data_IF_057171686104
#
_entry.id   IF_057171686104
#
_cell.length_a   1.000
_cell.length_b   1.000
_cell.length_c   1.000
_cell.angle_alpha   90.00
_cell.angle_beta   90.00
_cell.angle_gamma   90.00
#
_symmetry.space_group_name_H-M   'P 1'
#
loop_
_entity.id
_entity.type
_entity.pdbx_description
1 polymer ?
#
# COMPACT_ATOMS: atom_id res chain seq x y z
N UNK A 1 -16.24 -1.20 4.04
CA UNK A 1 -15.16 -0.60 3.89
C UNK A 1 -15.10 1.25 4.30
N UNK A 2 -14.25 1.54 5.38
CA UNK A 2 -14.07 2.67 6.12
C UNK A 2 -14.13 3.80 4.84
N UNK A 3 -13.55 3.74 3.65
CA UNK A 3 -13.18 4.57 2.98
C UNK A 3 -15.04 4.71 2.21
N UNK A 4 -15.76 3.78 2.27
CA UNK A 4 -16.54 4.39 1.59
C UNK A 4 -17.92 5.11 2.23
N UNK A 5 -17.61 5.23 3.59
CA UNK A 5 -17.97 6.84 4.63
C UNK A 5 -17.31 7.57 4.08
N UNK A 6 -16.58 8.31 2.93
CA UNK A 6 -16.17 9.45 2.48
C UNK A 6 -17.30 9.91 2.22
N UNK A 7 -18.51 9.53 1.07
CA UNK A 7 -19.38 9.83 0.66
C UNK A 7 -21.05 9.86 1.88
N UNK A 8 -21.08 9.63 2.78
CA UNK A 8 -21.93 8.45 3.46
C UNK A 8 -22.26 9.88 4.72
N UNK A 9 -23.70 9.83 5.54
CA UNK A 9 -23.51 10.56 6.60
C UNK A 9 -23.16 9.94 7.61
N UNK A 10 -22.77 10.88 8.68
CA UNK A 10 -22.32 10.61 10.69
C UNK A 10 -23.28 9.98 10.80
N UNK A 11 -24.75 9.73 10.43
CA UNK A 11 -25.44 8.99 11.24
C UNK A 11 -25.35 7.04 10.69
N UNK A 12 -24.76 7.02 9.31
CA UNK A 12 -24.52 5.56 8.97
C UNK A 12 -23.18 5.27 9.36
N UNK A 13 -21.84 6.04 9.57
CA UNK A 13 -20.40 6.13 10.08
C UNK A 13 -21.13 6.02 12.11
N UNK A 14 -22.06 6.45 12.86
CA UNK A 14 -22.09 6.20 13.54
C UNK A 14 -22.21 4.97 13.89
N UNK A 15 -23.38 4.49 12.88
CA UNK A 15 -23.99 3.18 13.25
C UNK A 15 -22.81 2.14 12.95
N UNK A 16 -22.35 1.93 12.11
CA UNK A 16 -20.93 1.52 11.38
C UNK A 16 -20.21 1.40 12.84
N UNK A 17 -19.33 2.53 13.34
CA UNK A 17 -18.49 2.31 14.36
C UNK A 17 -19.02 1.73 15.88
N UNK A 18 -20.32 1.96 16.23
CA UNK A 18 -21.21 1.17 17.06
C UNK A 18 -20.24 -0.15 17.15
N UNK A 19 -20.77 -0.84 16.26
CA UNK A 19 -20.35 -2.15 16.77
C UNK A 19 -19.08 -2.37 16.92
N UNK A 20 -17.87 -1.55 16.69
CA UNK A 20 -16.39 -2.11 17.07
C UNK A 20 -16.76 -1.77 18.67
N UNK A 21 -17.22 -0.58 19.06
CA UNK A 21 -17.76 0.09 20.37
C UNK A 21 -17.89 -1.08 21.06
N UNK A 22 -19.29 -1.29 20.82
CA UNK A 22 -19.71 -2.35 21.60
C UNK A 22 -19.02 -3.69 21.89
N UNK A 23 -18.34 -4.20 21.11
CA UNK A 23 -17.32 -4.95 21.20
C UNK A 23 -16.34 -4.49 22.27
N UNK A 24 -15.39 -3.50 21.85
CA UNK A 24 -14.70 -3.06 23.15
C UNK A 24 -15.51 -2.71 24.52
N UNK A 25 -16.18 -2.55 24.72
CA UNK A 25 -17.59 -2.13 26.05
C UNK A 25 -17.63 -3.24 26.09
N UNK A 26 -17.50 -4.69 25.71
CA UNK A 26 -18.09 -6.04 26.32
C UNK A 26 -16.87 -6.78 27.02
N UNK A 27 -15.36 -6.37 26.93
CA UNK A 27 -14.62 -6.82 27.31
C UNK A 27 -13.41 -5.85 28.44
N UNK A 28 -14.03 -4.43 28.35
CA UNK A 28 -12.98 -3.13 28.71
C UNK A 28 -13.89 -2.72 29.79
N UNK A 29 -13.50 -2.77 31.31
CA UNK A 29 -14.54 -2.71 32.01
C UNK A 29 -14.98 -0.73 31.72
N UNK A 30 -15.95 -0.80 32.62
CA UNK A 30 -16.07 1.18 32.18
C UNK A 30 -15.17 2.07 33.31
N UNK A 31 -15.00 2.00 34.26
CA UNK A 31 -14.33 2.68 35.03
C UNK A 31 -12.30 2.87 34.52
N UNK A 32 -11.98 2.04 33.95
CA UNK A 32 -11.18 1.97 33.10
C UNK A 32 -10.84 2.52 31.07
N UNK A 33 -12.14 2.76 30.90
CA UNK A 33 -12.37 3.19 29.20
C UNK A 33 -11.64 4.85 29.01
N UNK A 34 -11.81 5.48 29.72
CA UNK A 34 -10.99 6.47 29.98
C UNK A 34 -9.65 7.08 29.73
N UNK A 35 -8.53 5.87 30.20
CA UNK A 35 -7.39 5.38 30.70
C UNK A 35 -6.70 4.17 29.43
N UNK A 36 -7.87 3.73 28.25
CA UNK A 36 -8.04 2.79 27.44
C UNK A 36 -7.67 3.58 25.96
N UNK A 37 -7.01 3.37 25.24
CA UNK A 37 -6.83 4.00 24.06
C UNK A 37 -7.81 2.88 23.08
N UNK A 38 -8.24 3.77 22.11
CA UNK A 38 -9.09 3.08 20.68
C UNK A 38 -8.62 3.68 19.70
N UNK A 39 -7.95 2.65 18.87
CA UNK A 39 -6.96 2.99 17.18
C UNK A 39 -8.05 2.32 16.36
N UNK A 40 -8.32 3.82 15.61
CA UNK A 40 -9.11 3.41 14.01
C UNK A 40 -8.43 3.81 12.93
N UNK A 41 -7.23 2.79 12.55
CA UNK A 41 -6.44 2.88 11.30
C UNK A 41 -7.29 2.90 9.85
N UNK A 42 -7.03 3.74 9.19
CA UNK A 42 -7.40 3.28 7.70
C UNK A 42 -6.34 2.71 6.89
N UNK A 43 -6.62 1.96 6.32
CA UNK A 43 -5.53 0.98 4.86
C UNK A 43 -5.75 1.50 3.93
N UNK A 44 -5.13 0.70 3.01
CA UNK A 44 -5.44 0.76 1.17
C UNK A 44 -6.86 1.50 0.41
N UNK A 45 -7.51 1.12 1.11
CA UNK A 45 -9.38 1.63 0.60
C UNK A 45 -8.92 3.20 1.20
N UNK A 46 -8.78 3.40 2.11
CA UNK A 46 -8.56 5.03 2.62
C UNK A 46 -7.32 5.71 1.78
N UNK A 47 -6.17 4.87 1.53
CA UNK A 47 -4.88 5.64 0.79
C UNK A 47 -5.31 5.53 -0.86
N UNK A 48 -6.65 5.40 -0.86
CA UNK A 48 -7.51 5.53 -2.89
C UNK A 48 -7.72 6.57 -2.42
N UNK A 49 -8.28 7.06 -1.80
CA UNK A 49 -9.31 8.62 -1.77
C UNK A 49 -7.99 9.89 -1.66
N UNK A 50 -8.52 11.03 -2.13
CA UNK A 50 -7.78 11.95 -1.96
C UNK A 50 -7.17 12.80 -0.84
N UNK A 51 -6.29 13.37 -0.49
CA UNK A 51 -5.68 13.35 0.72
C UNK A 51 -6.75 14.17 1.71
N UNK A 52 -7.15 15.29 1.29
CA UNK A 52 -8.55 16.26 1.91
C UNK A 52 -9.57 15.67 2.22
N UNK A 53 -10.04 14.30 1.60
CA UNK A 53 -10.93 13.33 1.75
C UNK A 53 -10.50 12.38 3.31
N UNK A 54 -9.36 11.76 2.86
CA UNK A 54 -8.55 11.12 4.11
C UNK A 54 -8.91 11.83 5.35
N UNK A 55 -8.23 13.00 5.43
CA UNK A 55 -8.07 14.13 6.67
C UNK A 55 -9.52 14.56 7.25
N UNK A 56 -10.36 14.49 6.11
CA UNK A 56 -12.07 14.97 6.61
C UNK A 56 -12.43 13.68 6.75
N UNK A 57 -12.30 12.60 6.56
CA UNK A 57 -12.68 11.34 7.09
C UNK A 57 -12.30 11.45 8.51
N UNK A 58 -10.95 10.95 8.60
CA UNK A 58 -10.77 11.00 9.80
C UNK A 58 -11.39 11.93 10.83
N UNK A 59 -11.65 13.01 10.78
CA UNK A 59 -12.26 14.04 11.63
C UNK A 59 -13.00 13.57 12.20
N UNK A 60 -14.19 12.86 10.91
CA UNK A 60 -15.58 12.77 11.28
C UNK A 60 -15.76 11.45 12.07
N UNK A 61 -14.05 11.02 11.76
CA UNK A 61 -14.92 9.18 12.36
C UNK A 61 -14.12 9.86 13.86
N UNK A 62 -13.34 10.39 14.17
CA UNK A 62 -12.73 11.29 15.76
C UNK A 62 -13.92 11.96 16.55
N UNK A 63 -14.75 12.57 15.73
CA UNK A 63 -16.29 13.74 16.30
C UNK A 63 -17.10 12.08 16.81
N UNK A 64 -17.29 11.53 15.69
CA UNK A 64 -18.33 10.31 15.90
C UNK A 64 -17.73 9.42 17.09
N UNK A 65 -16.92 8.69 17.40
CA UNK A 65 -16.10 8.25 18.40
C UNK A 65 -16.32 9.03 20.04
N UNK A 66 -15.90 10.22 20.17
CA UNK A 66 -16.24 11.28 21.01
C UNK A 66 -17.47 11.31 21.27
N UNK A 67 -18.38 11.19 20.75
CA UNK A 67 -19.84 11.24 20.80
C UNK A 67 -20.14 9.76 21.48
N UNK A 68 -20.04 8.87 20.71
CA UNK A 68 -20.07 7.64 21.26
C UNK A 68 -19.31 6.62 22.70
N UNK A 69 -18.29 7.24 22.82
CA UNK A 69 -17.73 6.59 23.53
C UNK A 69 -16.64 7.27 24.65
N UNK A 70 -16.52 6.71 25.63
CA UNK A 70 -15.28 7.41 26.38
C UNK A 70 -13.63 7.19 26.08
N UNK A 71 -13.11 6.31 25.37
CA UNK A 71 -12.21 5.61 25.21
C UNK A 71 -11.48 7.14 24.80
N UNK A 72 -9.70 6.84 25.38
CA UNK A 72 -9.07 8.00 24.69
C UNK A 72 -8.53 7.83 23.04
N UNK A 73 -8.38 8.72 22.89
CA UNK A 73 -8.70 9.22 21.34
C UNK A 73 -7.00 9.74 20.98
N UNK A 74 -6.34 9.96 21.39
CA UNK A 74 -5.38 9.99 21.50
C UNK A 74 -3.90 9.76 21.88
N UNK A 75 -3.09 9.23 21.36
CA UNK A 75 -1.44 8.82 21.47
C UNK A 75 -0.90 9.17 22.35
N UNK A 76 0.25 8.46 23.27
CA UNK A 76 1.28 9.74 24.31
C UNK A 76 1.56 10.53 23.50
N UNK A 77 2.08 11.82 23.57
CA UNK A 77 2.69 12.33 22.54
C UNK A 77 1.20 13.57 22.34
N UNK A 78 0.37 13.27 22.00
CA UNK A 78 -1.13 14.02 21.57
C UNK A 78 -1.38 13.56 20.19
N UNK A 79 -0.86 13.01 19.23
CA UNK A 79 -1.33 12.65 17.94
C UNK A 79 -2.58 11.79 18.15
N UNK A 80 -3.77 11.87 17.21
CA UNK A 80 -4.85 11.38 17.45
C UNK A 80 -4.73 9.69 17.23
N UNK A 81 -5.31 9.25 17.38
CA UNK A 81 -5.23 7.31 17.28
C UNK A 81 -5.91 7.07 15.95
N UNK A 82 -6.96 8.12 15.50
CA UNK A 82 -7.41 8.35 13.83
C UNK A 82 -6.38 8.05 13.03
N UNK A 83 -6.14 7.38 12.23
CA UNK A 83 -5.27 7.86 10.82
C UNK A 83 -5.38 7.28 10.14
N UNK A 84 -5.21 7.45 8.68
CA UNK A 84 -4.73 6.81 7.81
C UNK A 84 -2.67 6.07 8.14
N UNK A 85 -2.94 5.06 7.87
CA UNK A 85 -1.58 4.11 8.30
C UNK A 85 -1.05 4.00 6.61
N UNK A 86 0.69 3.69 6.63
CA UNK A 86 1.35 3.46 5.23
C UNK A 86 0.95 1.97 5.03
N UNK A 87 1.43 1.89 3.74
CA UNK A 87 1.37 0.53 3.66
C UNK A 87 2.46 -0.40 4.19
N UNK A 88 3.80 -0.24 4.07
CA UNK A 88 4.52 -0.39 4.90
C UNK A 88 4.18 -0.63 6.62
N UNK A 89 3.94 0.16 7.31
CA UNK A 89 3.61 -0.13 9.00
C UNK A 89 3.03 -0.98 8.60
N UNK A 90 1.58 -1.53 7.86
CA UNK A 90 0.39 -2.49 7.75
C UNK A 90 0.89 -3.86 7.41
N UNK A 91 2.32 -3.93 6.74
CA UNK A 91 3.03 -5.21 6.35
C UNK A 91 3.93 -5.81 7.82
N UNK A 92 4.25 -4.34 8.35
CA UNK A 92 5.26 -4.47 9.35
C UNK A 92 4.69 -4.84 10.57
N UNK A 93 3.40 -4.56 10.87
CA UNK A 93 2.31 -4.88 11.74
C UNK A 93 2.16 -6.24 11.92
N UNK A 94 1.37 -6.61 10.39
CA UNK A 94 1.25 -7.79 10.27
C UNK A 94 2.68 -8.94 10.55
N UNK A 95 3.69 -8.60 10.23
CA UNK A 95 5.03 -9.60 10.59
C UNK A 95 5.28 -9.41 12.17
N UNK A 96 5.19 -8.45 12.84
CA UNK A 96 4.96 -8.64 14.29
C UNK A 96 3.95 -9.15 14.85
N UNK A 97 2.51 -8.82 14.62
CA UNK A 97 1.64 -9.75 14.80
C UNK A 97 2.10 -11.35 14.84
N UNK A 98 2.39 -12.01 13.31
CA UNK A 98 2.50 -13.17 13.27
C UNK A 98 3.76 -14.00 14.16
N UNK A 99 4.52 -13.00 14.18
CA UNK A 99 5.64 -13.85 15.17
C UNK A 99 6.03 -13.50 16.57
N UNK A 100 4.78 -12.83 16.54
CA UNK A 100 5.08 -12.53 18.50
C UNK A 100 3.84 -13.82 18.70
N UNK A 101 2.56 -13.97 17.98
CA UNK A 101 2.05 -15.12 17.98
C UNK A 101 2.80 -17.05 18.18
N UNK A 102 3.61 -17.04 17.54
CA UNK A 102 4.33 -17.65 16.74
C UNK A 102 5.71 -18.33 18.23
N UNK A 103 5.92 -17.02 18.61
CA UNK A 103 7.03 -16.68 19.82
C UNK A 103 8.31 -16.42 18.92
N UNK A 104 8.26 -16.08 17.90
CA UNK A 104 9.72 -16.18 17.16
C UNK A 104 10.16 -15.02 16.80
N UNK A 105 10.18 -14.33 17.58
CA UNK A 105 10.42 -12.57 17.61
C UNK A 105 11.85 -12.74 18.07
N UNK A 106 12.19 -13.67 19.58
CA UNK A 106 13.15 -13.73 20.05
C UNK A 106 13.05 -12.96 21.27
N UNK A 107 12.23 -12.47 22.17
CA UNK A 107 11.46 -11.94 22.91
C UNK A 107 12.33 -12.50 24.17
N UNK A 108 12.88 -12.13 25.33
CA UNK A 108 13.21 -12.49 26.02
C UNK A 108 14.76 -14.02 25.83
N UNK A 109 14.98 -14.19 24.69
CA UNK A 109 16.12 -15.15 24.07
C UNK A 109 17.33 -15.02 23.88
N UNK A 110 18.56 -15.18 24.40
CA UNK A 110 20.07 -15.18 24.36
C UNK A 110 20.36 -15.26 23.05
N UNK A 111 19.89 -16.22 22.59
CA UNK A 111 20.82 -17.08 21.22
C UNK A 111 19.58 -16.72 20.29
N UNK A 112 19.05 -15.69 19.75
CA UNK A 112 17.74 -15.34 18.76
C UNK A 112 18.83 -15.14 17.26
N UNK A 113 18.05 -15.95 16.66
CA UNK A 113 18.41 -15.59 14.84
C UNK A 113 17.49 -14.91 14.42
N UNK A 114 17.49 -13.75 13.54
CA UNK A 114 16.46 -13.16 12.94
C UNK A 114 15.68 -14.43 11.20
N UNK A 115 16.48 -15.31 11.12
CA UNK A 115 16.43 -16.55 10.24
C UNK A 115 15.10 -17.15 10.74
N UNK A 116 14.67 -17.52 12.26
CA UNK A 116 13.79 -18.02 12.66
C UNK A 116 12.73 -17.68 12.41
N UNK A 117 12.37 -16.22 11.85
CA UNK A 117 11.21 -15.24 11.78
C UNK A 117 10.30 -16.06 10.46
N UNK A 118 9.33 -15.49 10.57
CA UNK A 118 8.53 -16.44 9.21
C UNK A 118 8.12 -15.03 8.41
N UNK A 119 8.25 -14.95 7.60
CA UNK A 119 8.00 -13.87 6.35
C UNK A 119 5.68 -13.98 6.47
N UNK A 120 5.24 -12.75 6.00
CA UNK A 120 4.06 -12.15 6.43
C UNK A 120 3.46 -11.86 4.82
N UNK A 121 2.91 -12.79 4.12
CA UNK A 121 1.88 -12.38 3.04
C UNK A 121 0.36 -12.22 3.57
N UNK A 122 0.16 -10.60 3.42
CA UNK A 122 -1.13 -10.14 3.48
C UNK A 122 -2.00 -9.79 2.17
N UNK A 123 -2.82 -10.78 2.13
CA UNK A 123 -3.72 -10.25 0.65
C UNK A 123 -4.97 -9.18 1.32
N UNK A 124 -5.25 -7.94 1.17
CA UNK A 124 -6.45 -7.08 1.67
C UNK A 124 -7.21 -7.09 0.35
N UNK A 125 -8.38 -6.22 0.29
CA UNK A 125 -9.01 -5.94 -0.61
C UNK A 125 -8.70 -4.51 -1.69
N UNK A 126 -7.67 -4.02 -1.03
CA UNK A 126 -7.41 -2.88 -1.92
C UNK A 126 -5.45 -3.14 -2.46
N UNK A 127 -5.19 -3.66 -1.20
CA UNK A 127 -3.55 -3.51 -1.57
C UNK A 127 -3.24 -5.37 -1.18
N UNK A 128 -1.68 -5.66 -1.33
CA UNK A 128 -1.31 -6.97 -0.89
C UNK A 128 0.17 -6.55 -0.31
N UNK A 129 0.44 -7.19 0.75
CA UNK A 129 1.72 -6.59 1.82
C UNK A 129 2.67 -8.10 1.16
N UNK A 130 3.99 -7.99 1.85
CA UNK A 130 5.15 -8.81 1.69
C UNK A 130 5.92 -8.12 2.05
N UNK A 131 5.97 -8.90 3.49
CA UNK A 131 7.36 -8.33 4.47
C UNK A 131 8.10 -9.86 5.31
N UNK A 132 8.95 -9.88 5.21
CA UNK A 132 10.44 -10.67 5.78
C UNK A 132 11.25 -10.33 6.07
N UNK A 133 12.16 -11.08 6.75
CA UNK A 133 13.87 -10.56 7.55
C UNK A 133 14.41 -10.76 6.07
N UNK A 134 15.55 -10.14 5.89
CA UNK A 134 16.35 -10.26 5.04
C UNK A 134 17.80 -10.15 5.14
N UNK A 135 18.75 -11.00 4.82
CA UNK A 135 20.20 -11.01 4.97
C UNK A 135 21.04 -9.53 3.87
N UNK A 136 20.04 -9.14 3.38
CA UNK A 136 20.49 -7.99 2.57
C UNK A 136 21.14 -6.84 3.20
N UNK A 137 22.59 -6.56 3.54
CA UNK A 137 22.16 -4.99 4.36
C UNK A 137 22.39 -4.18 3.89
N UNK A 138 22.48 -3.63 2.55
CA UNK A 138 21.85 -2.77 1.63
C UNK A 138 20.51 -2.29 1.04
N UNK A 139 19.41 -2.90 1.83
CA UNK A 139 17.79 -2.35 1.20
C UNK A 139 17.59 -0.94 1.15
N UNK A 140 17.42 -0.10 -0.14
CA UNK A 140 16.50 0.70 -0.04
C UNK A 140 15.45 1.26 0.51
N UNK A 141 15.72 2.22 1.69
CA UNK A 141 15.18 2.84 2.79
C UNK A 141 13.62 2.68 2.77
N UNK A 142 13.08 3.02 1.26
CA UNK A 142 11.55 2.93 0.68
C UNK A 142 10.87 1.36 1.18
N UNK A 143 11.66 0.29 1.51
CA UNK A 143 11.61 -0.97 1.28
C UNK A 143 12.43 -1.82 2.70
N UNK A 144 12.48 -0.70 3.59
CA UNK A 144 13.31 -1.43 4.81
C UNK A 144 12.63 -0.64 6.15
N UNK A 145 11.94 -1.59 6.91
CA UNK A 145 12.09 -1.38 8.27
C UNK A 145 13.04 -1.85 9.11
N UNK A 146 13.57 -1.01 10.46
CA UNK A 146 14.61 -1.16 11.06
C UNK A 146 13.70 -0.98 12.50
N UNK A 147 14.15 -2.00 13.39
CA UNK A 147 13.27 -1.87 14.82
C UNK A 147 14.26 -2.93 15.86
N UNK A 148 14.13 -2.16 17.19
CA UNK A 148 14.93 -3.21 18.53
C UNK A 148 13.86 -4.27 18.98
N UNK A 149 13.97 -4.65 19.03
CA UNK A 149 13.60 -5.92 20.04
C UNK A 149 14.42 -6.45 21.15
N UNK A 150 14.48 -5.67 22.31
CA UNK A 150 15.09 -5.42 23.41
C UNK A 150 16.69 -4.72 22.84
N UNK A 151 17.67 -4.96 23.17
CA UNK A 151 18.55 -4.63 22.72
C UNK A 151 19.06 -4.65 20.96
N UNK A 152 18.26 -5.48 20.19
CA UNK A 152 18.63 -6.13 19.10
C UNK A 152 18.00 -5.23 17.60
N UNK A 153 18.70 -4.97 17.40
CA UNK A 153 18.06 -4.58 16.26
C UNK A 153 17.76 -5.73 14.86
N UNK A 154 15.95 -5.60 14.38
CA UNK A 154 15.82 -6.09 13.43
C UNK A 154 15.72 -5.48 12.18
N UNK A 155 15.58 -5.99 10.73
CA UNK A 155 15.80 -5.16 9.97
C UNK A 155 15.17 -6.41 8.40
N UNK A 156 13.85 -5.98 7.96
CA UNK A 156 12.92 -6.52 7.84
C UNK A 156 12.73 -5.61 6.28
N UNK A 157 12.90 -6.72 5.25
CA UNK A 157 11.94 -5.90 3.88
C UNK A 157 10.78 -5.69 4.15
N UNK A 158 10.32 -4.84 4.06
CA UNK A 158 8.24 -4.43 3.65
C UNK A 158 7.86 -4.08 2.68
N UNK A 159 7.45 -4.71 1.52
CA UNK A 159 6.24 -3.52 0.89
C UNK A 159 4.91 -3.96 0.36
N UNK A 160 4.04 -2.90 0.60
CA UNK A 160 2.96 -2.59 -0.38
C UNK A 160 2.24 -2.68 -1.09
N UNK A 161 1.84 -3.45 -2.00
CA UNK A 161 1.24 -2.94 -3.53
C UNK A 161 0.16 -2.95 -3.58
N UNK A 162 -0.38 -1.57 -3.57
CA UNK A 162 -1.67 -0.53 -3.95
C UNK A 162 -2.17 -0.84 -4.99
N UNK A 163 -3.36 -0.87 -5.14
CA UNK A 163 -4.27 -1.89 -6.46
C UNK A 163 -4.08 -3.39 -6.54
N UNK A 164 -3.50 -3.83 -5.75
CA UNK A 164 -2.82 -5.33 -5.91
C UNK A 164 -3.98 -6.20 -4.50
N UNK A 165 -4.64 -5.80 -3.93
CA UNK A 165 -5.75 -6.10 -3.38
C UNK A 165 -6.66 -7.19 -3.89
N UNK A 166 -6.88 -8.05 -3.58
CA UNK A 166 -8.21 -8.74 -4.28
C UNK A 166 -9.41 -8.46 -5.52
N UNK A 167 -9.77 -7.48 -4.89
CA UNK A 167 -10.97 -6.56 -5.46
C UNK A 167 -10.43 -5.73 -6.56
N UNK A 168 -9.26 -5.09 -5.83
CA UNK A 168 -8.67 -3.80 -6.98
C UNK A 168 -8.27 -4.62 -8.21
N UNK A 169 -7.73 -5.63 -7.81
CA UNK A 169 -6.90 -6.59 -9.14
C UNK A 169 -7.99 -7.40 -9.83
N UNK A 170 -9.37 -7.59 -9.04
CA UNK A 170 -10.52 -8.23 -9.90
C UNK A 170 -11.10 -7.10 -10.81
N UNK A 171 -10.87 -5.91 -10.20
CA UNK A 171 -11.52 -4.78 -11.53
C UNK A 171 -10.60 -4.62 -12.65
N UNK A 172 -9.15 -4.84 -12.15
CA UNK A 172 -8.40 -4.21 -13.03
C UNK A 172 -8.30 -5.17 -14.11
N UNK A 173 -8.44 -7.00 -13.96
CA UNK A 173 -8.18 -8.03 -14.91
C UNK A 173 -9.87 -8.07 -15.95
N UNK A 174 -10.99 -7.81 -15.06
CA UNK A 174 -12.21 -7.02 -16.01
C UNK A 174 -11.95 -6.28 -17.12
N UNK A 175 -11.04 -5.13 -16.58
CA UNK A 175 -10.64 -4.36 -17.61
C UNK A 175 -9.87 -4.61 -18.73
N UNK A 176 -8.62 -5.59 -18.50
CA UNK A 176 -7.71 -6.24 -19.04
C UNK A 176 -8.42 -6.94 -19.87
N UNK A 177 -9.53 -7.98 -19.53
CA UNK A 177 -10.48 -8.42 -20.33
C UNK A 177 -11.22 -7.70 -21.73
N UNK A 178 -11.73 -6.47 -20.91
CA UNK A 178 -12.44 -5.87 -22.09
C UNK A 178 -11.83 -4.95 -22.73
N UNK A 179 -10.69 -4.57 -22.53
CA UNK A 179 -9.44 -4.17 -23.88
C UNK A 179 -8.23 -4.70 -24.10
N UNK A 180 -8.60 -6.43 -23.99
CA UNK A 180 -7.82 -7.70 -24.73
C UNK A 180 -8.53 -7.64 -26.29
N UNK A 181 -9.50 -7.23 -26.58
CA UNK A 181 -10.25 -7.22 -27.64
C UNK A 181 -10.35 -8.61 -28.63
N UNK A 182 -10.20 -9.81 -27.26
CA UNK A 182 -11.58 -10.69 -27.27
C UNK A 182 -12.64 -10.88 -27.17
N UNK A 183 -13.76 -12.04 -27.08
CA UNK A 183 -14.85 -11.88 -27.11
C UNK A 183 -15.27 -11.53 -25.46
N UNK A 184 -15.31 -10.87 -24.56
CA UNK A 184 -15.24 -10.60 -23.33
C UNK A 184 -16.63 -10.67 -22.48
N UNK A 185 -17.33 -11.35 -23.59
CA UNK A 185 -18.64 -11.64 -22.70
C UNK A 185 -18.52 -13.42 -21.82
N UNK A 186 -16.80 -13.78 -22.67
CA UNK A 186 -16.40 -15.07 -21.87
C UNK A 186 -15.60 -15.10 -21.51
N UNK A 187 -15.42 -15.26 -20.01
CA UNK A 187 -14.79 -15.02 -18.99
C UNK A 187 -14.01 -16.43 -18.40
N UNK A 188 -12.64 -16.65 -18.91
CA UNK A 188 -11.88 -17.56 -18.68
C UNK A 188 -11.48 -17.64 -17.09
N UNK A 189 -11.58 -16.53 -15.98
CA UNK A 189 -11.59 -17.14 -14.55
C UNK A 189 -13.28 -16.97 -13.83
N UNK A 190 -14.07 -17.42 -14.60
CA UNK A 190 -15.50 -17.35 -14.20
C UNK A 190 -15.57 -18.86 -14.40
N UNK A 191 -16.31 -19.70 -13.29
CA UNK A 191 -16.32 -21.21 -12.61
C UNK A 191 -17.25 -21.30 -14.33
N UNK A 192 -16.88 -22.26 -15.10
CA UNK A 192 -17.76 -23.17 -16.15
C UNK A 192 -19.36 -22.39 -15.45
N UNK A 193 -19.80 -21.98 -16.63
CA UNK A 193 -21.42 -22.17 -16.88
C UNK A 193 -21.66 -21.00 -15.68
N UNK A 194 -21.21 -20.48 -14.78
CA UNK A 194 -21.40 -19.25 -13.83
C UNK A 194 -21.85 -17.81 -15.00
N UNK A 195 -22.17 -17.04 -14.31
CA UNK A 195 -22.56 -15.88 -14.88
C UNK A 195 -22.62 -14.77 -13.99
N UNK A 196 -21.44 -13.87 -13.83
CA UNK A 196 -21.17 -13.04 -12.67
C UNK A 196 -21.56 -11.27 -13.93
N UNK A 197 -21.86 -9.90 -12.89
CA UNK A 197 -21.47 -9.37 -13.79
C UNK A 197 -20.45 -8.26 -13.50
N UNK A 198 -20.15 -7.69 -14.60
CA UNK A 198 -18.57 -6.76 -14.77
C UNK A 198 -19.07 -5.67 -13.92
N UNK A 199 -18.05 -5.27 -12.62
CA UNK A 199 -18.00 -3.99 -11.51
C UNK A 199 -18.20 -3.18 -12.90
N UNK A 200 -19.03 -2.02 -12.06
CA UNK A 200 -19.15 -0.62 -12.58
C UNK A 200 -18.08 0.08 -12.75
N UNK A 201 -17.14 -0.23 -12.20
CA UNK A 201 -15.65 0.47 -12.30
C UNK A 201 -15.17 0.21 -13.82
N UNK A 202 -15.63 -0.31 -14.34
CA UNK A 202 -14.73 -1.05 -15.74
C UNK A 202 -15.40 -0.01 -17.32
N UNK A 203 -14.35 0.21 -17.94
CA UNK A 203 -14.72 0.97 -18.63
C UNK A 203 -14.57 0.29 -20.50
N UNK A 204 -15.53 0.73 -21.24
CA UNK A 204 -16.33 0.33 -22.13
C UNK A 204 -16.00 1.22 -22.99
N UNK A 205 -15.08 0.88 -24.13
CA UNK A 205 -14.64 1.72 -25.55
C UNK A 205 -15.80 1.85 -26.37
N UNK A 206 -16.91 0.94 -26.32
CA UNK A 206 -18.36 0.96 -26.70
C UNK A 206 -19.23 0.92 -26.07
N UNK A 207 -20.56 1.54 -26.50
CA UNK A 207 -21.75 2.00 -25.35
C UNK A 207 -22.13 0.40 -25.33
N UNK A 208 -22.67 0.13 -24.08
CA UNK A 208 -23.03 -1.17 -23.37
C UNK A 208 -23.90 -0.79 -22.65
N UNK A 209 -24.92 -1.90 -22.48
CA UNK A 209 -26.03 -1.69 -21.54
C UNK A 209 -25.82 -2.04 -20.09
N UNK A 210 -26.33 -1.13 -19.57
CA UNK A 210 -25.51 -1.98 -17.85
C UNK A 210 -26.71 -2.32 -17.15
N UNK A 211 -26.92 -3.72 -16.25
CA UNK A 211 -25.88 -4.49 -15.86
C UNK A 211 -25.08 -5.11 -17.20
N UNK A 212 -23.66 -5.22 -17.35
CA UNK A 212 -23.16 -5.99 -18.16
C UNK A 212 -22.90 -7.42 -17.70
N UNK A 213 -23.35 -8.69 -17.61
CA UNK A 213 -23.22 -10.25 -17.77
C UNK A 213 -22.08 -10.73 -18.57
N UNK A 214 -21.32 -11.41 -18.13
CA UNK A 214 -20.19 -12.56 -18.69
C UNK A 214 -20.08 -13.93 -18.29
N UNK A 215 -19.82 -14.91 -19.21
CA UNK A 215 -20.79 -16.01 -19.02
C UNK A 215 -19.26 -16.74 -18.67
N UNK A 216 -18.81 -17.62 -17.82
CA UNK A 216 -18.09 -18.55 -17.14
C UNK A 216 -17.28 -19.64 -18.25
N UNK A 217 -15.76 -19.32 -18.29
CA UNK A 217 -15.50 -20.81 -19.49
C UNK A 217 -15.07 -22.06 -18.48
N UNK A 218 -14.23 -21.46 -17.46
CA UNK A 218 -13.23 -21.83 -16.48
C UNK A 218 -11.89 -22.82 -17.43
N UNK A 219 -11.53 -21.63 -18.20
CA UNK A 219 -10.24 -22.22 -18.87
C UNK A 219 -9.45 -21.02 -17.97
N UNK A 220 -8.63 -22.11 -17.29
CA UNK A 220 -7.38 -21.54 -16.17
C UNK A 220 -6.57 -21.00 -17.27
N UNK A 221 -6.06 -21.95 -18.04
CA UNK A 221 -4.79 -21.40 -18.60
C UNK A 221 -5.16 -19.99 -19.66
N UNK A 222 -5.98 -19.68 -20.02
CA UNK A 222 -6.54 -18.51 -20.59
C UNK A 222 -6.48 -17.08 -19.35
N UNK A 223 -7.26 -17.62 -18.25
CA UNK A 223 -7.00 -16.83 -16.88
C UNK A 223 -5.64 -15.95 -16.49
N UNK A 224 -4.99 -17.48 -16.12
CA UNK A 224 -3.61 -17.40 -15.66
C UNK A 224 -2.97 -16.31 -16.64
N UNK A 225 -2.82 -16.70 -18.14
CA UNK A 225 -2.51 -15.68 -19.73
C UNK A 225 -2.56 -14.13 -19.09
N UNK A 226 -3.72 -13.82 -18.89
CA UNK A 226 -4.46 -12.54 -18.56
C UNK A 226 -4.13 -11.99 -17.27
N UNK A 227 -4.19 -12.97 -15.81
CA UNK A 227 -3.93 -12.40 -14.97
C UNK A 227 -2.07 -11.89 -14.85
N UNK A 228 -1.47 -12.79 -15.38
CA UNK A 228 0.38 -12.42 -15.35
C UNK A 228 0.40 -11.32 -16.28
N UNK A 229 -0.29 -10.65 -16.93
CA UNK A 229 -0.14 -9.35 -17.35
C UNK A 229 -0.33 -8.33 -16.75
N UNK A 230 -0.75 -8.51 -15.51
CA UNK A 230 -1.00 -7.32 -14.22
C UNK A 230 0.43 -7.24 -13.86
N UNK A 231 1.05 -8.36 -14.18
CA UNK A 231 2.33 -8.06 -13.36
C UNK A 231 3.46 -7.76 -13.70
N UNK A 232 4.13 -6.90 -14.48
CA UNK A 232 4.92 -6.14 -15.71
C UNK A 232 6.13 -6.41 -14.64
N UNK A 233 7.01 -7.20 -15.55
CA UNK A 233 8.17 -7.80 -15.41
C UNK A 233 9.63 -7.18 -15.86
N UNK A 234 9.27 -6.02 -16.67
CA UNK A 234 10.04 -5.51 -18.13
C UNK A 234 10.52 -4.19 -16.63
N UNK A 235 9.32 -3.45 -16.68
CA UNK A 235 10.09 -2.33 -15.73
C UNK A 235 11.36 -2.55 -14.62
N UNK A 236 12.19 -1.76 -15.50
CA UNK A 236 13.59 -2.12 -14.30
C UNK A 236 12.98 -1.14 -13.48
N UNK A 237 13.87 -2.31 -12.20
CA UNK A 237 13.84 -1.29 -10.83
C UNK A 237 15.75 -0.50 -10.76
N UNK A 238 15.93 0.36 -10.00
CA UNK A 238 17.37 0.80 -9.53
C UNK A 238 18.05 -0.06 -9.49
N UNK A 239 17.78 -1.22 -8.46
CA UNK A 239 18.57 -2.19 -7.63
C UNK A 239 18.69 -3.57 -8.38
N UNK A 240 19.48 -4.37 -8.34
CA UNK A 240 20.09 -5.57 -9.18
C UNK A 240 18.56 -6.70 -8.79
N UNK A 241 17.75 -6.51 -8.02
CA UNK A 241 16.39 -7.73 -7.91
C UNK A 241 15.35 -7.03 -7.44
N UNK A 242 14.75 -7.18 -8.48
CA UNK A 242 13.10 -6.41 -8.30
C UNK A 242 12.21 -7.63 -8.26
N UNK A 243 10.86 -7.52 -8.09
CA UNK A 243 9.54 -8.00 -8.31
C UNK A 243 9.29 -8.15 -9.29
N UNK A 244 8.42 -7.05 -9.41
CA UNK A 244 7.21 -6.57 -10.33
C UNK A 244 6.84 -4.61 -10.47
N UNK A 245 6.38 -4.67 -11.62
CA UNK A 245 6.35 -3.00 -11.97
C UNK A 245 7.93 -2.59 -11.30
N UNK A 246 8.94 -2.64 -11.36
CA UNK A 246 9.99 -1.99 -11.02
C UNK A 246 10.28 -1.74 -9.27
N UNK A 247 9.16 -2.93 -8.33
CA UNK A 247 9.51 -2.47 -7.39
C UNK A 247 10.50 -3.69 -6.56
N UNK A 248 11.78 -2.96 -5.96
CA UNK A 248 12.64 -3.84 -5.36
C UNK A 248 12.14 -4.74 -4.34
N UNK A 249 12.87 -5.85 -4.50
CA UNK A 249 12.85 -7.17 -3.77
C UNK A 249 14.06 -7.52 -3.72
N UNK A 250 14.79 -7.98 -2.27
CA UNK A 250 15.50 -8.87 -2.13
C UNK A 250 15.09 -10.36 -2.06
N UNK A 251 16.09 -11.49 -2.53
CA UNK A 251 16.06 -12.80 -2.67
C UNK A 251 14.84 -13.35 -1.64
N UNK A 252 14.08 -14.01 -2.10
CA UNK A 252 13.12 -14.52 -1.17
C UNK A 252 13.54 -16.05 -0.15
N UNK A 253 13.70 -15.82 0.84
CA UNK A 253 13.83 -17.05 1.93
C UNK A 253 13.64 -17.18 2.94
N UNK A 254 13.63 -18.07 3.92
CA UNK A 254 12.58 -18.78 4.78
C UNK A 254 11.56 -19.51 4.47
N UNK A 255 10.38 -19.45 5.48
CA UNK A 255 8.92 -19.73 5.02
C UNK A 255 8.17 -18.44 5.43
N UNK A 256 6.65 -18.29 5.12
CA UNK A 256 5.64 -17.88 5.08
C UNK A 256 4.30 -17.96 5.55
N UNK A 257 3.95 -17.50 6.43
CA UNK A 257 2.60 -17.25 6.46
C UNK A 257 1.44 -16.34 5.85
N UNK A 258 0.37 -17.05 5.15
CA UNK A 258 -0.81 -15.96 3.89
C UNK A 258 -1.78 -15.98 4.86
N UNK A 259 -2.52 -14.93 5.09
CA UNK A 259 -3.64 -14.87 5.57
C UNK A 259 -4.53 -14.19 4.74
N UNK A 260 -5.46 -13.89 5.46
CA UNK A 260 -7.06 -12.98 4.50
C UNK A 260 -7.58 -13.24 3.68
N UNK A 261 -7.18 -12.71 2.49
CA UNK A 261 -7.82 -13.63 1.22
C UNK A 261 -7.19 -14.95 0.76
N UNK A 262 -5.99 -14.80 1.28
CA UNK A 262 -4.94 -15.97 0.70
C UNK A 262 -5.81 -17.59 1.66
N UNK A 263 -5.84 -17.07 2.82
CA UNK A 263 -6.56 -18.23 3.86
C UNK A 263 -7.98 -18.87 3.38
N UNK A 264 -9.09 -17.62 3.53
CA UNK A 264 -10.61 -17.72 2.46
C UNK A 264 -10.41 -18.42 1.20
N UNK A 265 -9.79 -18.04 0.14
CA UNK A 265 -9.62 -19.05 -0.87
C UNK A 265 -9.02 -20.25 -0.70
N UNK A 266 -8.23 -20.55 -0.34
CA UNK A 266 -7.34 -21.45 0.02
C UNK A 266 -8.46 -22.43 0.88
N UNK A 267 -8.97 -22.07 1.70
CA UNK A 267 -10.33 -22.68 2.54
C UNK A 267 -11.22 -23.21 1.63
N UNK A 268 -11.97 -22.52 0.45
CA UNK A 268 -12.85 -23.07 -0.01
C UNK A 268 -12.43 -23.70 -1.38
N UNK A 269 -10.93 -23.92 -1.59
CA UNK A 269 -10.50 -24.78 -2.59
C UNK A 269 -10.13 -25.82 -1.84
N UNK A 270 -10.44 -26.00 -0.65
CA UNK A 270 -9.82 -27.46 0.08
C UNK A 270 -8.71 -27.75 0.17
N UNK A 271 -7.84 -26.73 0.38
CA UNK A 271 -6.12 -26.61 0.55
C UNK A 271 -6.06 -27.08 2.21
N UNK A 272 -5.35 -27.55 2.33
CA UNK A 272 -4.36 -28.04 3.55
C UNK A 272 -3.49 -26.91 4.02
N UNK A 273 -3.42 -27.19 5.51
CA UNK A 273 -2.70 -26.03 6.53
C UNK A 273 -1.10 -25.69 5.53
N UNK A 274 -0.95 -26.79 5.26
CA UNK A 274 0.51 -26.72 4.40
C UNK A 274 0.99 -26.84 2.89
N UNK A 275 -0.21 -26.08 1.97
CA UNK A 275 -0.30 -26.10 0.53
C UNK A 275 1.32 -25.69 -0.18
N UNK A 276 2.05 -26.71 -1.33
CA UNK A 276 2.41 -26.01 -2.06
C UNK A 276 1.66 -25.15 -2.97
N UNK A 277 2.44 -24.10 -3.78
CA UNK A 277 2.16 -23.59 -4.84
C UNK A 277 1.41 -24.37 -5.86
N UNK A 278 1.95 -25.10 -6.01
CA UNK A 278 1.94 -26.64 -7.47
C UNK A 278 0.10 -26.72 -6.89
N UNK A 279 -0.05 -27.26 -5.67
CA UNK A 279 -1.28 -28.31 -5.01
C UNK A 279 -2.21 -26.68 -5.12
N UNK A 280 -2.21 -26.09 -4.64
CA UNK A 280 -3.41 -24.37 -4.41
C UNK A 280 -3.17 -24.48 -6.47
N UNK A 281 -2.73 -24.11 -7.34
CA UNK A 281 -2.70 -24.08 -8.62
C UNK A 281 -4.12 -25.60 -9.13
N UNK A 282 -3.28 -26.16 -8.78
CA UNK A 282 -3.87 -27.94 -8.78
C UNK A 282 -5.70 -27.64 -8.53
N UNK A 283 -5.30 -27.42 -7.22
CA UNK A 283 -7.14 -27.05 -6.25
C UNK A 283 -8.25 -26.04 -7.19
N UNK A 284 -7.47 -24.88 -7.81
CA UNK A 284 -7.64 -23.67 -8.39
C UNK A 284 -8.21 -24.16 -9.61
N UNK A 285 -7.40 -25.02 -10.25
CA UNK A 285 -8.03 -25.69 -11.63
C UNK A 285 -9.24 -26.73 -11.75
N UNK A 286 -9.17 -27.43 -10.29
CA UNK A 286 -9.89 -28.14 -10.30
C UNK A 286 -11.50 -27.12 -10.16
N UNK A 287 -11.88 -26.35 -9.22
CA UNK A 287 -12.57 -25.66 -9.02
C UNK A 287 -13.27 -24.86 -10.20
N UNK A 288 -11.94 -24.20 -11.61
CA UNK A 288 -12.57 -23.52 -12.29
C UNK A 288 -13.39 -24.15 -12.77
N UNK A 289 -12.48 -25.29 -13.53
CA UNK A 289 -13.90 -26.41 -14.35
C UNK A 289 -15.02 -27.17 -13.63
N UNK A 290 -15.32 -26.89 -12.65
CA UNK A 290 -16.17 -27.38 -12.24
C UNK A 290 -17.22 -27.17 -12.45
N UNK A 291 -18.52 -27.62 -12.81
CA UNK A 291 -19.75 -26.98 -13.35
C UNK A 291 -20.69 -26.23 -12.42
N UNK A 292 -20.89 -24.85 -12.76
CA UNK A 292 -21.62 -23.88 -11.75
C UNK A 292 -22.23 -24.33 -10.89
N UNK A 293 -23.53 -25.33 -12.23
CA UNK A 293 -24.58 -25.99 -10.92
C UNK A 293 -24.50 -26.57 -9.83
N UNK A 294 -23.20 -27.36 -9.69
CA UNK A 294 -22.44 -27.92 -8.89
C UNK A 294 -21.95 -27.15 -7.80
N UNK A 295 -21.23 -25.86 -8.49
CA UNK A 295 -20.68 -25.39 -6.99
C UNK A 295 -22.00 -24.31 -6.50
N UNK A 296 -22.62 -24.02 -7.39
CA UNK A 296 -24.22 -23.13 -6.50
C UNK A 296 -24.77 -24.38 -5.47
N UNK A 297 -25.41 -25.54 -5.78
CA UNK A 297 -25.30 -26.57 -5.04
C UNK A 297 -24.89 -27.12 -3.99
N UNK A 298 -22.81 -26.45 -3.82
CA UNK A 298 -22.58 -28.00 -3.07
C UNK A 298 -22.06 -26.49 -1.93
N UNK A 299 -22.43 -24.64 -2.60
CA UNK A 299 -22.93 -23.98 -1.10
C UNK A 299 -23.83 -23.15 -1.19
N UNK A 300 -24.56 -23.72 -1.26
CA UNK A 300 -25.96 -23.04 -1.42
C UNK A 300 -26.38 -23.39 0.38
N UNK A 301 -26.98 -21.92 0.73
CA UNK A 301 -26.76 -21.21 2.24
C UNK A 301 -25.92 -21.30 3.42
N UNK A 302 -24.55 -21.41 3.06
CA UNK A 302 -23.30 -21.07 3.75
C UNK A 302 -22.91 -19.72 3.22
N UNK A 303 -22.01 -18.94 3.84
CA UNK A 303 -22.06 -17.90 4.11
C UNK A 303 -20.72 -17.48 2.29
N UNK A 304 -20.47 -18.84 1.63
CA UNK A 304 -19.44 -18.95 0.73
C UNK A 304 -20.41 -18.42 -0.68
N UNK A 305 -21.89 -18.55 -0.63
CA UNK A 305 -22.72 -18.92 -1.27
C UNK A 305 -22.28 -17.31 -2.17
N UNK A 306 -22.60 -16.46 -2.05
CA UNK A 306 -22.27 -15.16 -2.79
C UNK A 306 -20.92 -14.67 -3.18
N UNK A 307 -20.25 -15.81 -2.96
CA UNK A 307 -18.69 -15.11 -3.92
C UNK A 307 -18.22 -16.23 -4.16
N UNK A 308 -19.06 -17.19 -4.76
CA UNK A 308 -18.81 -18.67 -5.70
C UNK A 308 -18.09 -18.19 -7.00
N UNK A 309 -18.42 -17.05 -7.86
CA UNK A 309 -17.64 -16.64 -8.75
C UNK A 309 -16.41 -15.88 -8.86
N UNK A 310 -16.32 -15.72 -7.89
CA UNK A 310 -14.77 -14.78 -7.31
C UNK A 310 -13.71 -15.92 -7.15
N UNK A 311 -13.58 -17.21 -6.94
CA UNK A 311 -12.91 -17.84 -5.88
C UNK A 311 -11.83 -18.84 -7.34
N UNK A 312 -12.45 -18.68 -8.67
CA UNK A 312 -11.43 -19.19 -9.75
C UNK A 312 -10.34 -17.94 -9.88
N UNK A 313 -11.06 -16.68 -10.15
CA UNK A 313 -9.72 -15.61 -10.46
C UNK A 313 -9.54 -15.69 -9.27
N UNK A 314 -9.79 -15.19 -8.21
CA UNK A 314 -8.66 -15.06 -6.77
C UNK A 314 -7.86 -16.28 -6.75
N UNK A 315 -7.97 -17.29 -7.10
CA UNK A 315 -7.50 -18.69 -6.76
C UNK A 315 -6.05 -18.98 -7.72
N UNK A 316 -6.55 -18.34 -9.26
CA UNK A 316 -5.29 -18.02 -10.14
C UNK A 316 -4.73 -16.75 -10.16
N UNK A 317 -4.96 -15.68 -9.66
CA UNK A 317 -4.69 -14.48 -8.78
C UNK A 317 -3.78 -14.92 -7.91
N UNK A 318 -3.87 -15.30 -6.80
CA UNK A 318 -3.38 -15.53 -5.54
C UNK A 318 -1.63 -16.59 -6.07
N UNK A 319 -1.65 -17.38 -6.71
CA UNK A 319 -0.96 -18.61 -7.11
C UNK A 319 0.27 -18.01 -8.18
N UNK A 320 -0.87 -16.92 -8.95
CA UNK A 320 0.32 -16.50 -10.06
C UNK A 320 1.14 -15.26 -9.16
N UNK A 321 -0.05 -14.21 -8.27
CA UNK A 321 0.96 -13.41 -7.44
C UNK A 321 2.36 -13.69 -7.02
N UNK A 322 1.82 -14.76 -5.61
CA UNK A 322 3.26 -15.48 -5.04
C UNK A 322 4.28 -16.27 -6.52
N UNK A 323 3.87 -16.82 -7.19
CA UNK A 323 4.95 -17.72 -7.88
C UNK A 323 5.50 -16.61 -9.01
N UNK A 324 4.93 -15.88 -9.54
CA UNK A 324 5.26 -15.15 -11.06
C UNK A 324 5.86 -13.26 -10.34
N UNK A 325 4.69 -13.00 -9.27
CA UNK A 325 4.95 -11.47 -8.49
C UNK A 325 6.14 -11.58 -7.72
N UNK A 326 5.61 -12.51 -6.59
CA UNK A 326 7.24 -12.38 -5.64
C UNK A 326 8.08 -13.71 -5.89
N UNK A 327 7.87 -14.39 -6.71
CA UNK A 327 9.20 -15.20 -7.04
C UNK A 327 9.25 -16.31 -6.34
N UNK A 328 8.20 -16.66 -5.24
CA UNK A 328 8.16 -17.79 -4.47
C UNK A 328 7.95 -19.11 -5.10
N UNK A 329 9.02 -20.14 -5.03
CA UNK A 329 9.08 -21.77 -5.52
C UNK A 329 7.70 -22.42 -5.88
N UNK A 330 7.43 -22.52 -6.68
CA UNK A 330 6.24 -23.42 -6.76
C UNK A 330 5.46 -24.55 -5.96
N UNK A 331 6.92 -25.30 -5.90
CA UNK A 331 6.91 -27.39 -5.56
C UNK A 331 7.82 -27.54 -4.40
N UNK A 332 8.39 -26.54 -3.47
CA UNK A 332 8.75 -26.32 -2.05
C UNK A 332 7.68 -26.45 -0.62
N UNK A 333 8.12 -28.05 -0.46
CA UNK A 333 7.48 -28.35 0.91
C UNK A 333 7.43 -27.39 2.73
N UNK A 334 6.55 -27.13 2.69
CA UNK A 334 6.56 -26.05 4.65
C UNK A 334 7.54 -24.72 4.02
N UNK A 335 7.26 -24.53 2.35
CA UNK A 335 7.12 -22.90 2.04
C UNK A 335 6.15 -22.07 2.71
N UNK A 336 5.05 -22.53 2.68
CA UNK A 336 3.57 -21.65 3.18
C UNK A 336 2.95 -22.49 4.15
N UNK A 337 2.38 -21.92 4.81
CA UNK A 337 1.49 -22.33 5.80
C UNK A 337 0.33 -20.95 5.86
N UNK A 338 -0.71 -21.51 5.69
CA UNK A 338 -2.51 -20.59 5.36
C UNK A 338 -3.32 -20.64 6.18
N UNK A 339 -3.31 -19.46 7.53
CA UNK A 339 -4.05 -19.94 8.04
C UNK A 339 -4.70 -18.44 8.23
N UNK A 340 -5.83 -18.23 9.27
CA UNK A 340 -6.40 -16.83 9.70
C UNK A 340 -5.96 -16.69 10.89
N UNK A 341 -5.52 -17.38 11.86
CA UNK A 341 -5.45 -17.69 13.21
C UNK A 341 -4.34 -18.26 13.82
N UNK A 342 -3.56 -17.82 14.64
CA UNK A 342 -2.61 -18.60 15.98
C UNK A 342 -3.25 -18.97 17.06
N UNK A 343 -2.78 -19.72 17.92
CA UNK A 343 -3.48 -20.27 18.90
C UNK A 343 -4.87 -19.48 19.35
N UNK A 344 -5.87 -19.43 18.46
CA UNK A 344 -7.12 -19.15 18.16
C UNK A 344 -6.96 -17.16 18.35
N UNK A 345 -6.13 -16.52 18.35
CA UNK A 345 -6.22 -15.25 17.63
C UNK A 345 -6.51 -15.16 16.55
N UNK A 346 -6.48 -14.09 15.81
CA UNK A 346 -6.40 -13.78 14.49
C UNK A 346 -4.94 -13.38 13.89
N UNK A 347 -4.47 -13.57 12.46
CA UNK A 347 -3.69 -12.72 12.46
C UNK A 347 -3.69 -11.61 11.65
N UNK A 348 -2.91 -10.70 11.87
CA UNK A 348 -3.42 -8.91 11.03
C UNK A 348 -2.75 -8.29 11.52
N UNK A 349 -2.72 -6.97 10.84
CA UNK A 349 -1.65 -5.93 11.00
C UNK A 349 -1.91 -5.00 12.87
N UNK A 350 -3.62 -5.71 13.01
CA UNK A 350 -4.04 -4.69 14.50
C UNK A 350 -3.21 -4.79 15.52
N UNK A 351 -2.79 -6.48 15.95
CA UNK A 351 -2.14 -6.51 17.04
C UNK A 351 -0.85 -6.12 17.18
N UNK A 352 0.19 -5.88 16.21
CA UNK A 352 1.22 -5.65 15.72
C UNK A 352 1.61 -3.81 16.23
N UNK A 353 0.25 -3.66 15.70
CA UNK A 353 0.02 -2.26 15.35
C UNK A 353 -0.23 -1.54 16.96
N UNK A 354 -0.71 -2.33 17.86
CA UNK A 354 -0.59 -2.11 19.57
C UNK A 354 -0.31 -2.45 20.18
N UNK A 355 0.64 -3.56 19.51
CA UNK A 355 2.04 -3.72 20.77
C UNK A 355 3.13 -2.62 20.42
N UNK A 356 3.25 -2.09 19.32
CA UNK A 356 4.22 -1.25 19.22
C UNK A 356 3.95 0.22 19.71
N UNK A 357 2.53 0.77 19.34
CA UNK A 357 1.62 2.10 20.07
C UNK A 357 1.66 2.21 21.86
N UNK A 358 1.83 1.04 22.14
CA UNK A 358 1.60 1.02 23.63
C UNK A 358 2.90 0.66 24.11
N UNK A 359 4.08 -0.04 23.75
CA UNK A 359 5.35 -0.34 24.09
C UNK A 359 5.18 -1.30 25.14
N UNK A 360 3.95 -2.30 24.74
CA UNK A 360 3.90 -3.33 25.73
C UNK A 360 4.65 -4.59 25.05
N UNK A 361 5.78 -4.21 24.05
CA UNK A 361 6.82 -5.10 23.74
C UNK A 361 7.85 -4.25 24.09
N UNK A 362 9.12 -4.68 23.75
CA UNK A 362 10.03 -4.03 23.60
C UNK A 362 10.53 -4.20 22.68
N UNK A 363 9.81 -3.34 21.28
CA UNK A 363 10.20 -2.58 20.36
C UNK A 363 10.10 -1.32 20.06
N UNK A 364 11.29 -0.89 19.74
CA UNK A 364 11.49 0.64 19.76
C UNK A 364 12.01 0.60 17.87
N UNK A 365 10.40 1.50 16.97
CA UNK A 365 11.33 1.86 15.90
C UNK A 365 12.95 2.62 15.63
N UNK A 366 13.39 2.20 14.75
CA UNK A 366 14.74 3.08 14.30
C UNK A 366 14.26 4.18 13.56
N UNK A 367 14.10 5.00 13.87
CA UNK A 367 13.37 6.43 12.77
C UNK A 367 15.18 6.96 12.40
N UNK A 368 15.46 7.02 11.17
CA UNK A 368 16.17 7.82 10.42
C UNK A 368 15.48 9.30 10.87
N UNK A 369 16.38 9.73 11.89
CA UNK A 369 16.43 10.95 12.27
C UNK A 369 17.06 12.02 10.80
N UNK A 370 15.91 12.33 10.14
CA UNK A 370 15.89 13.10 8.95
C UNK A 370 16.76 14.34 9.47
N UNK A 371 17.57 14.75 9.81
CA UNK A 371 18.09 16.39 9.62
C UNK A 371 17.60 16.96 8.67
N UNK A 372 16.20 17.44 9.18
CA UNK A 372 15.34 18.82 8.47
C UNK A 372 16.44 19.81 8.56
N UNK A 373 17.48 20.49 8.47
CA UNK A 373 18.06 21.11 8.00
C UNK A 373 16.89 22.52 8.56
N UNK A 374 17.25 23.37 9.48
CA UNK A 374 16.00 24.57 10.21
C UNK A 374 15.51 24.75 8.84
N UNK A 375 15.03 25.48 8.35
CA UNK A 375 14.71 25.97 6.73
C UNK A 375 15.13 27.46 7.39
N UNK A 376 15.07 28.30 8.76
CA UNK A 376 15.84 29.38 8.26
C UNK A 376 17.54 29.79 8.72
N UNK A 377 18.21 28.83 8.14
CA UNK A 377 20.07 28.30 8.34
C UNK A 377 20.09 28.69 6.68
N UNK A 378 19.26 27.87 6.15
CA UNK A 378 19.43 28.03 4.48
C UNK A 378 19.18 29.39 3.84
N UNK A 379 18.32 30.24 4.50
CA UNK A 379 17.91 31.88 4.10
C UNK A 379 18.51 32.32 4.65
N UNK A 380 19.31 32.46 5.81
CA UNK A 380 20.19 33.40 6.39
C UNK A 380 21.80 33.36 5.90
N UNK A 381 22.07 32.02 5.26
CA UNK A 381 22.96 31.54 4.18
C UNK A 381 23.25 32.26 3.24
N UNK A 382 21.99 31.72 2.58
CA UNK A 382 21.87 32.66 0.57
C UNK A 382 21.42 34.20 1.03
N UNK A 383 20.86 34.96 2.19
CA UNK A 383 21.30 36.28 2.54
C UNK A 383 22.30 37.18 2.43
N UNK A 384 23.18 36.39 3.27
CA UNK A 384 24.72 36.55 3.02
C UNK A 384 25.38 36.63 2.24
N UNK A 385 25.34 35.38 1.44
CA UNK A 385 26.07 35.34 0.25
C UNK A 385 25.14 36.19 -0.68
N UNK A 386 24.09 36.60 -0.97
CA UNK A 386 23.81 37.57 -1.83
C UNK A 386 23.77 39.01 -1.55
N UNK A 387 24.05 39.28 -0.09
CA UNK A 387 24.52 40.66 0.31
C UNK A 387 25.97 41.02 -0.29
N UNK A 388 26.77 39.81 0.16
CA UNK A 388 28.48 40.21 -0.04
C UNK A 388 28.85 39.81 -1.79
N UNK A 389 27.63 39.70 -2.56
CA UNK A 389 27.84 39.54 -3.97
C UNK A 389 27.61 41.09 -4.80
N UNK A 390 26.62 41.50 -3.86
CA UNK A 390 26.28 43.07 -4.25
C UNK A 390 27.09 43.45 -3.54
N UNK A 391 27.85 43.92 -2.48
CA UNK A 391 28.64 44.27 -2.15
C UNK A 391 30.14 44.29 -2.71
N UNK A 392 30.42 43.25 -3.04
CA UNK A 392 31.83 43.15 -4.36
C UNK A 392 31.33 43.74 -5.51
N UNK A 393 30.40 43.68 -5.80
CA UNK A 393 29.99 44.52 -7.34
C UNK A 393 30.13 45.79 -7.01
N UNK A 394 29.54 46.57 -6.29
CA UNK A 394 29.46 47.81 -5.69
C UNK A 394 30.98 48.23 -5.58
N UNK A 395 31.58 47.85 -4.69
CA UNK A 395 33.03 47.95 -4.64
C UNK A 395 33.76 47.50 -6.12
N UNK A 396 33.91 46.91 -6.92
CA UNK A 396 34.24 46.81 -8.17
C UNK A 396 33.60 47.84 -9.34
N UNK A 397 32.40 48.24 -9.14
CA UNK A 397 31.97 49.39 -9.82
C UNK A 397 32.78 50.71 -9.12
N UNK A 398 32.23 51.55 -8.03
CA UNK A 398 33.45 52.27 -6.96
C UNK A 398 34.86 52.36 -7.67
N UNK A 399 35.61 51.43 -7.67
CA UNK A 399 36.93 51.06 -8.30
C UNK A 399 37.23 51.07 -9.94
N UNK A 400 36.01 50.73 -10.48
CA UNK A 400 36.12 51.22 -11.95
C UNK A 400 36.02 52.62 -11.75
N UNK A 401 34.73 53.11 -11.47
CA UNK A 401 34.85 54.61 -11.62
C UNK A 401 35.71 55.62 -11.06
N UNK A 402 36.44 55.52 -10.11
CA UNK A 402 37.72 55.96 -9.61
C UNK A 402 38.37 55.70 -10.75
N UNK A 403 38.77 54.38 -11.64
CA UNK A 403 39.75 54.52 -12.43
C UNK A 403 39.40 55.23 -13.63
N UNK A 404 38.32 55.63 -14.06
CA UNK A 404 37.93 56.37 -15.14
C UNK A 404 38.24 58.05 -14.52
N UNK A 405 37.76 58.15 -13.49
CA UNK A 405 38.08 59.29 -13.34
C UNK A 405 39.31 60.13 -13.26
N UNK A 406 40.26 59.57 -12.68
CA UNK A 406 41.50 59.12 -12.80
C UNK A 406 42.04 58.97 -14.34
N UNK A 407 41.50 58.65 -15.23
CA UNK A 407 41.79 58.89 -16.47
C UNK A 407 41.55 60.27 -16.80
N UNK A 408 40.46 60.76 -16.68
CA UNK A 408 40.00 62.34 -16.98
C UNK A 408 40.33 62.89 -17.08
N UNK A 409 40.88 63.08 -15.59
CA UNK A 409 41.98 64.23 -15.44
C UNK A 409 43.67 64.18 -16.14
N UNK A 410 44.12 63.30 -16.94
CA UNK A 410 45.43 63.74 -17.34
C UNK A 410 45.03 63.13 -19.36
N UNK A 411 44.30 63.75 -19.93
CA UNK A 411 43.91 63.95 -21.00
C UNK A 411 42.50 65.08 -21.12
N UNK A 412 43.07 65.93 -21.17
CA UNK A 412 42.32 67.29 -21.86
C UNK A 412 41.94 67.16 -23.40
N UNK A 413 40.72 67.50 -23.89
CA UNK A 413 40.78 67.70 -25.04
C UNK A 413 39.91 66.69 -26.14
N UNK A 414 38.86 66.45 -26.35
CA UNK A 414 38.04 66.53 -27.76
C UNK A 414 37.40 65.19 -28.48
N UNK A 415 36.05 65.29 -28.45
CA UNK A 415 35.05 64.74 -29.53
C UNK A 415 34.41 63.68 -29.35
N UNK A 416 33.69 63.78 -29.01
CA UNK A 416 32.07 63.09 -29.30
C UNK A 416 32.45 62.51 -30.96
N UNK A 417 31.96 60.85 -30.89
CA UNK A 417 30.71 60.28 -31.13
C UNK A 417 29.39 59.84 -31.19
N UNK A 418 28.52 59.88 -31.42
CA UNK A 418 27.17 59.09 -31.00
C UNK A 418 27.06 58.04 -31.46
N UNK A 419 26.76 56.87 -30.30
CA UNK A 419 26.51 55.63 -31.26
C UNK A 419 25.30 55.37 -30.54
N UNK A 420 24.04 55.20 -31.94
CA UNK A 420 22.83 54.69 -31.78
C UNK A 420 23.10 53.21 -31.74
N UNK A 421 22.23 52.30 -30.13
CA UNK A 421 21.71 51.31 -30.41
C UNK A 421 20.55 50.54 -30.97
N UNK A 422 20.73 49.98 -32.03
CA UNK A 422 19.34 48.97 -32.29
C UNK A 422 19.26 48.29 -31.66
N UNK A 423 18.20 47.25 -31.08
CA UNK A 423 18.24 46.05 -30.54
C UNK A 423 18.10 45.06 -31.52
N UNK A 424 18.54 43.96 -30.65
CA UNK A 424 17.89 42.87 -31.44
C UNK A 424 18.05 41.92 -30.00
N UNK A 425 17.08 41.08 -29.72
CA UNK A 425 16.86 39.89 -28.97
C UNK A 425 17.08 38.75 -29.05
N UNK A 426 17.99 38.24 -27.99
CA UNK A 426 18.41 36.89 -28.10
C UNK A 426 17.84 36.40 -26.80
N UNK A 427 17.74 34.90 -26.89
CA UNK A 427 16.58 34.16 -25.98
C UNK A 427 17.49 33.75 -25.29
N UNK A 428 17.04 33.28 -23.66
CA UNK A 428 17.28 32.90 -23.04
C UNK A 428 17.02 31.59 -22.82
N UNK A 429 18.04 30.40 -22.93
CA UNK A 429 17.74 28.85 -22.50
C UNK A 429 18.02 29.03 -20.98
N UNK A 430 16.51 28.65 -20.15
CA UNK A 430 16.57 28.04 -19.22
C UNK A 430 16.57 26.44 -18.66
N UNK A 431 17.82 25.96 -18.03
CA UNK A 431 18.11 24.54 -18.03
C UNK A 431 17.05 24.19 -16.61
N UNK A 432 15.90 23.98 -16.62
CA UNK A 432 15.51 23.02 -15.42
C UNK A 432 15.10 21.87 -15.64
N UNK A 433 16.21 21.12 -14.95
CA UNK A 433 15.59 20.09 -15.06
C UNK A 433 14.71 19.28 -14.03
N UNK A 434 13.21 19.56 -14.69
CA UNK A 434 12.64 19.06 -13.75
C UNK A 434 12.24 17.13 -13.91
N UNK A 435 12.69 16.82 -12.64
CA UNK A 435 11.95 15.36 -12.39
C UNK A 435 10.45 15.30 -12.27
N UNK A 436 9.54 14.68 -13.25
CA UNK A 436 8.24 14.99 -13.34
C UNK A 436 7.91 13.01 -13.17
N UNK A 437 7.66 12.97 -11.74
CA UNK A 437 6.43 12.40 -10.75
C UNK A 437 4.88 12.23 -12.29
N UNK A 438 4.83 11.39 -13.34
CA UNK A 438 3.50 11.38 -13.56
C UNK A 438 2.86 10.52 -12.46
N UNK A 439 1.90 11.27 -11.88
CA UNK A 439 0.69 10.83 -11.33
C UNK A 439 -0.18 11.41 -11.98
N UNK A 440 -0.82 10.49 -13.12
CA UNK A 440 -2.04 9.66 -13.62
C UNK A 440 -2.90 9.82 -12.27
N UNK A 441 -3.14 11.01 -12.15
CA UNK A 441 -4.65 11.31 -11.04
C UNK A 441 -5.70 10.72 -12.11
N UNK A 442 -6.58 9.80 -12.79
CA UNK A 442 -7.55 9.80 -13.54
C UNK A 442 -8.73 10.54 -12.40
N UNK A 443 -9.38 11.70 -12.23
CA UNK A 443 -10.44 11.50 -11.71
C UNK A 443 -11.70 10.87 -12.28
N UNK A 444 -12.14 9.53 -12.05
CA UNK A 444 -13.39 8.47 -11.80
C UNK A 444 -13.94 8.43 -10.87
N UNK A 445 -15.20 9.26 -10.98
CA UNK A 445 -16.59 9.36 -10.13
C UNK A 445 -16.49 7.73 -9.23
N UNK A 446 -15.80 7.54 -8.02
CA UNK A 446 -16.08 6.04 -7.02
C UNK A 446 -17.36 6.14 -6.76
N UNK A 447 -18.18 5.45 -7.39
CA UNK A 447 -19.55 5.41 -7.24
C UNK A 447 -19.81 4.19 -6.13
N UNK A 448 -19.98 3.85 -4.74
CA UNK A 448 -20.14 3.07 -4.30
C UNK A 448 -19.61 0.94 -4.33
N UNK A 449 -18.69 0.91 -3.86
CA UNK A 449 -18.99 -0.20 -3.80
C UNK A 449 -19.29 -0.76 -1.71
N UNK A 450 -20.50 -0.68 -2.77
CA UNK A 450 -21.86 -1.05 -1.01
C UNK A 450 -21.61 -2.77 -1.33
N UNK A 451 -21.53 -3.05 -0.91
CA UNK A 451 -21.77 -4.66 -0.74
C UNK A 451 -20.38 -5.42 0.27
N UNK A 452 -20.20 -5.36 1.18
CA UNK A 452 -19.74 -6.71 2.25
C UNK A 452 -19.71 -6.47 3.34
N UNK A 453 -20.55 -7.18 4.37
CA UNK A 453 -20.95 -7.39 5.72
C UNK A 453 -19.95 -8.26 5.82
N UNK A 454 -19.17 -8.08 6.84
CA UNK A 454 -18.23 -8.88 7.33
C UNK A 454 -18.85 -10.27 7.87
N UNK A 455 -18.68 -11.66 7.99
CA UNK A 455 -19.50 -12.47 8.63
C UNK A 455 -19.31 -12.20 10.06
N UNK A 456 -20.32 -12.22 10.87
CA UNK A 456 -20.49 -12.18 12.32
C UNK A 456 -19.86 -13.27 12.78
N UNK A 457 -19.05 -14.01 13.23
CA UNK A 457 -19.03 -14.49 14.62
C UNK A 457 -18.03 -14.09 15.31
#
# INVERSE_FOLDING_TARGET
PLASFASKSDLELAAYLNEAIQCANSVVPSNVRKETSFYVYGTAGMRGLPVDQQESLCQRIEKVLESLSSYRLTEPGGKSTVQVISGLHEGVWGFVTLNFLLGTLGIGEENFSPLSTYGALDLGGASTQMTFYSEEHEMPVDYTYKFYIGDRMLEVYSHSYLGYGRDLANATYYQNLVDSGADWTKNPCLPKGLVDTVPATVNFSVPVTTPVHVNGTGDVDACRALVKKMFDKTVPCEDKTCSFDGVFQPPVRGSYYAFSAFYYTASVLGASLHPTIQELQDLTAKYCTTDGKTLIDRYKGTDTEDYITQYCFTGVYMTTLMSWGYGLPLSTPGLLTITDSIKNISIGWALGAVLQMENLLPITPVYKKEYIMPRPLGFILSGFAGTFMLAMVGWLLVGWFRRVSSQRDQNGSINSPYVTFSGSSAAMMDGRSSIHYHNQAQSGDFKSLAGYTTPRT
#
